data_IF_542807441247
#
_entry.id   IF_542807441247
#
_cell.length_a   1.000
_cell.length_b   1.000
_cell.length_c   1.000
_cell.angle_alpha   90.00
_cell.angle_beta   90.00
_cell.angle_gamma   90.00
#
_symmetry.space_group_name_H-M   'P 1'
#
loop_
_entity.id
_entity.type
_entity.pdbx_description
1 polymer ?
#
# COMPACT_ATOMS: atom_id res chain seq x y z
N UNK A 1 3.34 -0.02 57.81
CA UNK A 1 2.69 -1.01 57.95
C UNK A 1 3.25 -2.02 59.14
N UNK A 2 2.12 -2.26 60.04
CA UNK A 2 2.66 -2.64 61.64
C UNK A 2 2.75 -4.44 60.79
N UNK A 3 3.69 -4.95 61.50
CA UNK A 3 3.51 -6.76 61.33
C UNK A 3 3.08 -7.82 61.75
N UNK A 4 2.48 -7.01 63.04
CA UNK A 4 1.95 -7.73 64.41
C UNK A 4 0.39 -7.81 64.03
N UNK A 5 -0.03 -7.20 63.15
CA UNK A 5 -1.55 -7.42 62.66
C UNK A 5 -1.87 -8.70 61.66
N UNK A 6 -0.69 -9.21 61.26
CA UNK A 6 -0.67 -9.83 60.09
C UNK A 6 -0.24 -11.74 61.09
N UNK A 7 -0.37 -11.35 62.52
CA UNK A 7 0.33 -12.99 62.60
C UNK A 7 -0.98 -13.57 63.09
N UNK A 8 -2.46 -12.80 63.20
CA UNK A 8 -3.57 -13.58 63.66
C UNK A 8 -4.73 -14.21 62.25
N UNK A 9 -3.96 -13.86 61.25
CA UNK A 9 -4.84 -13.82 60.37
C UNK A 9 -5.32 -15.37 59.42
N UNK A 10 -6.21 -16.03 59.28
CA UNK A 10 -5.67 -17.31 58.61
C UNK A 10 -6.00 -17.01 56.65
N UNK A 11 -5.08 -18.28 56.51
CA UNK A 11 -4.70 -17.73 55.05
C UNK A 11 -6.53 -17.79 54.43
N UNK A 12 -7.04 -17.86 54.92
CA UNK A 12 -8.52 -17.81 54.21
C UNK A 12 -9.08 -16.24 54.42
N UNK A 13 -8.92 -15.72 55.25
CA UNK A 13 -8.86 -14.24 55.94
C UNK A 13 -8.24 -13.22 54.86
N UNK A 14 -7.07 -13.43 54.54
CA UNK A 14 -5.63 -13.29 53.84
C UNK A 14 -6.95 -13.21 52.21
N UNK A 15 -6.98 -14.12 51.68
CA UNK A 15 -7.75 -14.32 50.67
C UNK A 15 -8.62 -13.73 50.21
N UNK A 16 -9.52 -13.85 51.13
CA UNK A 16 -10.70 -12.98 51.51
C UNK A 16 -11.26 -11.53 51.62
N UNK A 17 -9.95 -11.38 52.35
CA UNK A 17 -9.34 -9.46 51.57
C UNK A 17 -8.56 -8.87 50.53
N UNK A 18 -7.61 -10.15 50.12
CA UNK A 18 -7.58 -10.09 48.44
C UNK A 18 -8.31 -9.98 47.56
N UNK A 19 -9.16 -10.96 47.57
CA UNK A 19 -10.78 -11.05 46.93
C UNK A 19 -11.70 -9.50 46.78
N UNK A 20 -11.59 -9.09 48.43
CA UNK A 20 -12.46 -8.09 48.40
C UNK A 20 -11.73 -6.53 47.51
N UNK A 21 -10.55 -7.02 47.79
CA UNK A 21 -9.29 -5.74 46.83
C UNK A 21 -9.32 -6.07 45.65
N UNK A 22 -9.40 -7.15 45.35
CA UNK A 22 -9.83 -7.00 43.52
C UNK A 22 -11.66 -7.49 43.73
N UNK A 23 -12.24 -6.80 43.88
CA UNK A 23 -13.29 -6.39 42.90
C UNK A 23 -12.90 -5.97 42.19
N UNK A 24 -13.86 -6.61 41.46
CA UNK A 24 -14.20 -6.06 39.86
C UNK A 24 -14.95 -4.76 39.71
N UNK A 25 -14.01 -3.63 39.15
CA UNK A 25 -14.52 -2.07 39.01
C UNK A 25 -15.56 -2.44 38.13
N UNK A 26 -16.72 -2.16 38.71
CA UNK A 26 -17.91 -2.59 37.44
C UNK A 26 -19.32 -2.73 37.81
N UNK A 27 -19.66 -2.59 38.92
CA UNK A 27 -20.73 -1.65 39.38
C UNK A 27 -21.12 -0.89 38.75
N UNK A 28 -22.44 -0.75 37.54
CA UNK A 28 -23.10 0.31 37.21
C UNK A 28 -23.24 1.79 37.70
N UNK A 29 -23.29 1.62 39.37
CA UNK A 29 -22.84 2.41 40.04
C UNK A 29 -21.59 3.72 40.03
N UNK A 30 -20.29 2.64 40.07
CA UNK A 30 -19.31 3.26 39.82
C UNK A 30 -18.59 3.86 38.25
N UNK A 31 -19.13 2.95 37.85
CA UNK A 31 -19.07 3.86 36.35
C UNK A 31 -19.64 5.22 36.13
N UNK A 32 -21.05 5.41 36.70
CA UNK A 32 -21.55 6.79 36.45
C UNK A 32 -21.13 7.26 37.32
N UNK A 33 -20.84 7.02 38.64
CA UNK A 33 -19.50 7.89 39.58
C UNK A 33 -18.46 8.42 38.31
N UNK A 34 -17.94 7.44 38.31
CA UNK A 34 -16.59 7.67 37.05
C UNK A 34 -17.11 8.81 36.18
N UNK A 35 -18.38 8.72 34.81
CA UNK A 35 -18.66 9.58 34.20
C UNK A 35 -18.78 10.71 34.61
N UNK A 36 -19.36 11.02 35.60
CA UNK A 36 -19.79 12.50 36.08
C UNK A 36 -18.88 13.03 36.87
N UNK A 37 -17.44 12.65 37.09
CA UNK A 37 -16.07 13.07 37.44
C UNK A 37 -15.59 13.60 36.42
N UNK A 38 -15.87 13.47 34.85
CA UNK A 38 -15.77 13.98 33.78
C UNK A 38 -16.19 15.39 33.72
N UNK A 39 -18.07 15.38 33.38
CA UNK A 39 -18.58 16.37 33.45
C UNK A 39 -19.64 16.13 34.18
N UNK A 40 -20.00 17.84 34.90
CA UNK A 40 -21.10 17.62 35.85
C UNK A 40 -22.43 17.66 35.00
N UNK A 41 -23.22 16.85 35.23
CA UNK A 41 -24.88 16.08 34.49
C UNK A 41 -26.04 17.11 35.22
N UNK A 42 -26.55 17.59 34.08
CA UNK A 42 -28.22 18.63 34.11
C UNK A 42 -28.55 17.49 35.23
N UNK A 43 -29.73 18.03 35.98
CA UNK A 43 -30.20 17.51 37.21
C UNK A 43 -31.62 17.64 36.13
N UNK A 44 -32.34 16.17 36.34
CA UNK A 44 -33.53 15.37 35.42
C UNK A 44 -34.78 17.20 35.60
N UNK A 45 -34.74 17.00 36.86
CA UNK A 45 -36.17 17.65 37.51
C UNK A 45 -35.65 19.04 36.65
N UNK A 46 -35.10 19.83 36.20
CA UNK A 46 -34.22 20.80 35.55
C UNK A 46 -34.90 21.22 34.36
N UNK A 47 -35.01 19.79 33.52
CA UNK A 47 -35.23 20.24 31.90
C UNK A 47 -36.22 19.41 31.85
N UNK A 48 -37.57 20.08 30.93
CA UNK A 48 -38.60 19.52 30.73
C UNK A 48 -38.88 18.93 29.18
N UNK A 49 -38.00 19.82 28.87
CA UNK A 49 -37.70 19.70 26.61
C UNK A 49 -36.37 19.33 26.52
N UNK A 50 -36.70 18.71 25.12
CA UNK A 50 -34.91 18.38 24.34
C UNK A 50 -34.72 19.85 24.02
N UNK A 51 -33.61 20.44 24.82
CA UNK A 51 -33.01 21.29 24.02
C UNK A 51 -32.96 21.77 22.58
N UNK A 52 -32.42 20.20 22.04
CA UNK A 52 -32.12 20.13 20.47
C UNK A 52 -33.19 19.92 19.39
N UNK A 53 -34.25 19.66 20.04
CA UNK A 53 -35.78 19.35 18.76
C UNK A 53 -36.68 19.87 20.07
N UNK A 54 -36.87 20.07 21.03
CA UNK A 54 -37.90 20.83 21.90
C UNK A 54 -38.71 20.42 21.84
N UNK A 55 -38.98 18.34 21.71
CA UNK A 55 -39.48 17.56 22.32
C UNK A 55 -39.60 17.70 23.72
N UNK A 56 -40.91 17.32 24.09
CA UNK A 56 -41.59 17.57 26.06
C UNK A 56 -40.84 16.15 26.50
N UNK A 57 -40.12 15.98 27.18
CA UNK A 57 -40.24 14.61 27.94
C UNK A 57 -41.36 14.19 28.71
N UNK A 58 -41.60 12.72 28.96
CA UNK A 58 -42.40 12.05 29.08
C UNK A 58 -41.88 10.54 29.66
N UNK A 59 -42.09 10.48 31.25
CA UNK A 59 -41.01 9.10 31.36
C UNK A 59 -41.00 7.84 31.04
N UNK A 60 -42.66 7.47 30.08
CA UNK A 60 -43.16 6.35 29.20
C UNK A 60 -42.49 6.32 27.70
N UNK A 61 -42.73 7.58 27.09
CA UNK A 61 -42.63 7.81 25.82
C UNK A 61 -41.34 8.24 24.95
N UNK A 62 -40.82 9.62 26.12
CA UNK A 62 -39.56 10.31 25.68
C UNK A 62 -38.76 10.24 27.05
N UNK A 63 -37.88 9.36 27.16
CA UNK A 63 -37.44 9.13 28.42
C UNK A 63 -35.80 10.31 28.44
N UNK A 64 -35.68 10.88 29.20
CA UNK A 64 -34.04 11.19 29.62
C UNK A 64 -33.02 11.09 29.42
N UNK A 65 -31.96 11.20 28.66
CA UNK A 65 -30.59 10.48 28.32
C UNK A 65 -29.79 11.86 28.71
N UNK A 66 -28.53 11.69 29.25
CA UNK A 66 -27.11 12.54 29.35
C UNK A 66 -26.24 12.54 28.26
N UNK A 67 -25.78 13.78 28.36
CA UNK A 67 -24.82 13.46 27.10
C UNK A 67 -23.64 12.96 28.18
N UNK A 68 -23.07 12.15 27.65
CA UNK A 68 -21.46 12.34 28.45
C UNK A 68 -20.42 12.97 28.40
N UNK A 69 -20.20 13.40 27.20
CA UNK A 69 -19.50 14.62 27.15
C UNK A 69 -19.47 16.21 27.28
N UNK A 70 -21.05 16.75 27.68
CA UNK A 70 -21.46 17.41 28.12
C UNK A 70 -21.95 17.69 29.61
N UNK A 71 -22.83 16.87 29.53
CA UNK A 71 -23.78 16.90 30.80
C UNK A 71 -25.03 17.10 30.83
N UNK A 72 -25.77 17.49 29.32
CA UNK A 72 -26.88 17.90 28.67
C UNK A 72 -28.20 16.92 28.73
N UNK A 73 -29.21 17.03 28.85
CA UNK A 73 -30.29 16.19 28.87
C UNK A 73 -30.57 16.27 27.80
N UNK A 74 -31.17 15.25 26.84
CA UNK A 74 -31.51 15.13 25.34
C UNK A 74 -32.61 14.07 24.83
N UNK A 75 -33.32 13.79 23.93
CA UNK A 75 -33.90 12.85 23.43
C UNK A 75 -33.28 11.47 22.73
N UNK A 76 -33.64 10.66 22.55
CA UNK A 76 -33.35 9.47 21.62
C UNK A 76 -34.49 8.95 20.25
N UNK A 77 -35.34 10.06 20.55
CA UNK A 77 -36.39 10.02 19.70
C UNK A 77 -35.85 9.71 17.64
N UNK A 78 -36.12 9.31 16.74
CA UNK A 78 -36.06 9.18 15.55
C UNK A 78 -36.15 9.91 14.96
N UNK A 79 -35.38 10.04 13.87
CA UNK A 79 -35.53 11.27 12.81
C UNK A 79 -36.97 11.83 12.81
N UNK A 80 -37.51 12.85 12.91
CA UNK A 80 -38.99 13.45 12.21
C UNK A 80 -38.59 15.19 11.79
N UNK A 81 -38.89 15.40 9.92
CA UNK A 81 -38.90 16.33 9.70
C UNK A 81 -40.47 17.29 9.82
N UNK A 82 -40.50 18.23 9.90
CA UNK A 82 -38.75 19.60 9.85
C UNK A 82 -38.14 19.37 11.16
N UNK A 83 -38.95 19.13 12.46
CA UNK A 83 -38.80 19.63 13.67
C UNK A 83 -37.68 18.97 14.06
N UNK A 84 -37.07 17.63 13.40
CA UNK A 84 -35.76 16.86 13.84
C UNK A 84 -35.26 16.36 12.65
N UNK A 85 -34.28 17.32 11.56
CA UNK A 85 -33.83 16.41 10.88
C UNK A 85 -32.84 15.59 11.03
N UNK A 86 -32.18 15.51 12.42
CA UNK A 86 -31.52 14.26 12.65
C UNK A 86 -31.18 13.79 14.04
N UNK A 87 -30.86 12.78 14.47
CA UNK A 87 -31.09 12.31 15.89
C UNK A 87 -30.56 13.29 16.85
N UNK A 88 -31.02 13.38 18.14
CA UNK A 88 -30.23 14.23 18.93
C UNK A 88 -29.23 13.70 19.56
N UNK A 89 -29.52 12.26 19.98
CA UNK A 89 -28.75 11.51 20.66
C UNK A 89 -27.81 10.75 19.21
N UNK A 90 -26.11 10.51 19.58
CA UNK A 90 -25.62 9.68 18.89
C UNK A 90 -24.96 8.73 19.79
N UNK A 91 -24.45 7.57 19.46
CA UNK A 91 -23.93 6.28 20.34
C UNK A 91 -22.30 6.19 19.64
N UNK A 92 -21.23 6.40 20.27
CA UNK A 92 -20.12 6.08 19.70
C UNK A 92 -19.36 4.73 20.37
N UNK A 93 -18.45 3.93 19.60
CA UNK A 93 -17.81 2.99 20.17
C UNK A 93 -16.28 3.37 20.24
N UNK A 94 -15.70 2.96 21.21
CA UNK A 94 -13.91 3.69 20.95
C UNK A 94 -13.22 1.81 21.09
N UNK A 95 -12.43 1.86 20.02
CA UNK A 95 -11.39 0.29 20.22
C UNK A 95 -10.46 0.68 21.44
N UNK A 96 -10.50 -0.31 22.49
CA UNK A 96 -9.79 -0.41 23.39
C UNK A 96 -7.83 -0.12 22.85
N UNK A 97 -7.77 -0.52 21.95
CA UNK A 97 -6.09 -0.65 21.47
C UNK A 97 -5.81 0.59 20.76
N UNK A 98 -6.85 0.36 19.39
CA UNK A 98 -6.31 1.78 18.80
C UNK A 98 -7.00 3.20 19.21
N UNK A 99 -7.61 3.20 19.99
CA UNK A 99 -8.33 4.38 20.51
C UNK A 99 -9.49 4.82 19.40
N UNK A 100 -9.38 4.59 18.47
CA UNK A 100 -10.17 5.30 17.29
C UNK A 100 -11.91 4.65 17.82
N UNK A 101 -12.25 6.20 17.35
CA UNK A 101 -13.93 6.29 17.58
C UNK A 101 -14.56 6.01 16.12
N UNK A 102 -15.95 5.45 16.95
CA UNK A 102 -16.81 5.17 15.54
C UNK A 102 -18.25 5.18 16.09
N UNK A 103 -19.10 6.05 15.29
CA UNK A 103 -20.11 6.43 15.63
C UNK A 103 -21.03 4.96 14.85
N UNK A 104 -22.25 4.19 15.98
CA UNK A 104 -23.00 2.96 15.69
C UNK A 104 -24.42 3.16 15.56
N UNK A 105 -25.04 2.80 14.94
CA UNK A 105 -26.29 2.60 14.38
C UNK A 105 -27.12 2.17 16.47
N UNK A 106 -28.59 2.81 16.43
CA UNK A 106 -29.33 1.98 17.68
C UNK A 106 -29.19 0.22 17.57
N UNK A 107 -28.60 -0.12 18.74
CA UNK A 107 -28.47 -1.49 18.82
C UNK A 107 -27.14 -2.01 19.67
N UNK A 108 -26.51 -0.92 20.07
CA UNK A 108 -25.30 -1.25 21.44
C UNK A 108 -25.80 -0.72 22.47
N UNK A 109 -26.55 -1.60 23.67
CA UNK A 109 -26.91 -1.24 24.80
C UNK A 109 -25.63 -0.26 25.76
N UNK A 110 -25.70 0.46 26.33
CA UNK A 110 -25.04 1.02 26.96
C UNK A 110 -24.97 0.06 28.48
N UNK A 111 -23.94 -0.33 28.83
CA UNK A 111 -23.93 -0.94 29.79
C UNK A 111 -24.92 -2.33 30.36
N UNK A 112 -25.61 -2.85 29.18
CA UNK A 112 -26.10 -3.94 28.95
C UNK A 112 -25.51 -4.71 27.71
N UNK A 113 -25.24 -6.14 28.04
CA UNK A 113 -25.31 -7.20 27.32
C UNK A 113 -26.09 -6.82 25.82
N UNK A 114 -25.72 -6.95 24.66
CA UNK A 114 -25.99 -7.44 22.98
C UNK A 114 -27.30 -8.30 23.39
N UNK A 115 -28.80 -8.10 23.27
CA UNK A 115 -29.60 -9.18 23.61
C UNK A 115 -29.74 -9.14 22.17
N UNK A 116 -29.53 -10.82 22.18
CA UNK A 116 -29.67 -11.71 20.72
C UNK A 116 -30.99 -11.38 20.20
N UNK A 117 -31.10 -10.85 19.04
CA UNK A 117 -31.92 -10.70 18.26
C UNK A 117 -33.02 -12.08 18.10
N UNK A 118 -34.22 -11.71 18.73
CA UNK A 118 -35.54 -12.82 18.60
C UNK A 118 -35.52 -13.35 17.51
N UNK A 119 -34.90 -13.75 16.51
CA UNK A 119 -35.28 -14.50 15.20
C UNK A 119 -34.58 -15.95 15.14
N UNK A 120 -35.42 -17.52 15.35
CA UNK A 120 -34.37 -18.16 15.34
C UNK A 120 -34.55 -18.73 14.15
N UNK A 121 -34.16 -18.34 13.08
CA UNK A 121 -33.59 -18.93 11.65
C UNK A 121 -32.34 -20.13 11.77
N UNK A 122 -32.60 -21.27 11.97
CA UNK A 122 -31.72 -22.28 11.41
C UNK A 122 -30.38 -22.27 11.13
N UNK A 123 -29.40 -22.57 11.70
CA UNK A 123 -28.35 -23.35 10.79
C UNK A 123 -27.59 -22.18 10.25
N UNK A 124 -26.63 -22.02 11.31
CA UNK A 124 -25.21 -21.43 11.08
C UNK A 124 -24.48 -21.57 12.21
N UNK A 125 -22.94 -22.28 11.45
CA UNK A 125 -22.53 -22.81 12.94
C UNK A 125 -21.90 -21.86 13.94
N UNK A 126 -21.73 -21.65 15.33
CA UNK A 126 -21.27 -20.83 16.49
C UNK A 126 -19.83 -20.80 16.05
N UNK A 127 -19.42 -20.23 15.46
CA UNK A 127 -18.04 -19.86 15.53
C UNK A 127 -18.20 -18.56 17.18
N UNK A 128 -17.20 -19.13 17.94
CA UNK A 128 -17.11 -18.60 19.41
C UNK A 128 -16.36 -17.12 19.26
N UNK A 129 -17.36 -16.01 19.50
CA UNK A 129 -17.12 -14.71 19.24
C UNK A 129 -16.33 -14.63 20.58
N UNK A 130 -15.21 -13.62 20.88
CA UNK A 130 -14.20 -14.17 22.01
C UNK A 130 -15.11 -12.87 23.06
N UNK A 131 -15.04 -13.22 24.26
CA UNK A 131 -15.49 -12.94 24.97
C UNK A 131 -14.94 -11.04 25.53
N UNK A 132 -14.60 -10.75 24.29
CA UNK A 132 -13.86 -8.80 24.21
C UNK A 132 -15.26 -8.54 23.08
N UNK A 133 -15.59 -9.20 22.28
CA UNK A 133 -16.72 -8.72 21.38
C UNK A 133 -18.14 -8.09 22.46
N UNK A 134 -18.34 -8.85 23.31
CA UNK A 134 -19.76 -8.96 23.85
C UNK A 134 -19.83 -7.35 24.96
N UNK A 135 -18.96 -7.09 25.09
CA UNK A 135 -19.15 -5.56 25.88
C UNK A 135 -18.11 -4.37 24.81
N UNK A 136 -18.87 -4.09 24.01
CA UNK A 136 -18.39 -2.61 23.33
C UNK A 136 -19.31 -1.38 24.29
N UNK A 137 -18.68 -0.91 25.19
CA UNK A 137 -18.70 0.43 26.01
C UNK A 137 -19.58 1.43 25.26
N UNK A 138 -20.58 1.20 24.43
CA UNK A 138 -20.49 2.78 24.06
C UNK A 138 -21.13 3.94 24.83
N UNK A 139 -20.39 5.01 24.11
CA UNK A 139 -20.43 6.28 24.74
C UNK A 139 -21.55 7.17 24.21
N UNK A 140 -22.74 7.71 25.33
CA UNK A 140 -23.60 8.33 24.87
C UNK A 140 -23.85 10.01 24.62
N UNK A 141 -23.69 10.64 23.26
CA UNK A 141 -23.09 12.04 23.03
C UNK A 141 -24.48 12.62 22.48
N UNK A 142 -24.23 13.99 22.29
CA UNK A 142 -25.62 14.86 22.34
C UNK A 142 -24.73 15.25 20.52
N UNK A 143 -25.84 15.64 19.65
CA UNK A 143 -25.66 15.59 18.30
C UNK A 143 -24.34 17.05 18.12
N UNK A 144 -24.32 17.89 18.86
CA UNK A 144 -23.94 19.12 19.45
C UNK A 144 -22.49 18.88 19.63
N UNK A 145 -22.18 17.97 20.56
CA UNK A 145 -21.29 17.74 20.85
C UNK A 145 -20.27 16.77 19.57
N UNK A 146 -20.80 16.09 18.87
CA UNK A 146 -20.11 15.16 17.84
C UNK A 146 -18.98 15.76 17.25
N UNK A 147 -19.05 17.03 16.58
CA UNK A 147 -17.77 18.31 15.87
C UNK A 147 -16.73 18.11 17.45
N UNK A 148 -17.05 18.11 18.67
CA UNK A 148 -16.06 17.94 18.96
C UNK A 148 -15.41 16.99 19.46
N UNK A 149 -16.06 15.95 19.90
CA UNK A 149 -15.52 13.89 19.65
C UNK A 149 -14.81 14.12 18.27
N UNK A 150 -14.74 14.25 17.08
CA UNK A 150 -14.51 14.21 15.59
C UNK A 150 -13.27 15.09 15.61
N UNK A 151 -13.09 16.46 16.89
CA UNK A 151 -12.03 16.83 16.43
C UNK A 151 -10.78 16.51 17.07
N UNK A 152 -11.31 15.89 18.33
CA UNK A 152 -10.50 15.21 18.95
C UNK A 152 -9.62 14.01 18.78
N UNK A 153 -10.46 13.14 17.90
CA UNK A 153 -10.21 12.12 16.81
C UNK A 153 -8.84 12.52 15.96
N UNK A 154 -9.62 13.42 15.30
CA UNK A 154 -8.28 14.09 14.27
C UNK A 154 -7.23 14.30 14.87
N UNK A 155 -6.97 15.43 16.00
CA UNK A 155 -5.85 15.66 16.72
C UNK A 155 -5.16 13.98 16.74
N UNK A 156 -5.60 13.17 17.62
CA UNK A 156 -5.08 12.08 18.10
C UNK A 156 -4.23 11.37 16.75
N UNK A 157 -5.26 11.02 14.99
CA UNK A 157 -4.87 10.42 14.21
C UNK A 157 -3.48 11.49 13.53
N UNK A 158 -3.85 12.58 13.89
CA UNK A 158 -2.70 13.77 13.39
C UNK A 158 -1.13 13.47 14.27
N UNK A 159 -1.29 13.00 15.46
CA UNK A 159 0.20 12.94 16.04
C UNK A 159 0.73 11.61 15.48
N UNK A 160 0.18 10.26 14.83
CA UNK A 160 0.76 9.68 14.25
C UNK A 160 1.34 9.79 12.75
N UNK A 161 2.58 9.74 12.07
CA UNK A 161 3.36 10.01 10.77
C UNK A 161 2.63 8.42 10.32
N UNK A 162 1.85 8.45 9.22
CA UNK A 162 1.22 7.64 8.69
C UNK A 162 2.31 6.89 7.69
N UNK A 163 2.18 5.27 7.79
CA UNK A 163 3.41 4.74 7.12
C UNK A 163 3.41 4.91 6.10
N UNK A 164 2.35 5.30 4.89
CA UNK A 164 2.42 5.70 3.54
C UNK A 164 3.36 6.62 3.74
N UNK A 165 4.04 7.99 4.58
CA UNK A 165 5.00 9.05 4.75
C UNK A 165 5.85 8.16 4.30
N UNK A 166 6.48 7.52 5.46
CA UNK A 166 7.85 7.13 5.76
C UNK A 166 8.08 5.98 4.62
N UNK A 167 7.31 5.45 3.47
CA UNK A 167 7.64 4.62 2.60
C UNK A 167 8.31 5.67 1.56
N UNK A 168 6.84 6.61 1.12
CA UNK A 168 7.29 7.69 0.61
C UNK A 168 8.77 8.70 0.64
N UNK A 169 9.42 9.15 2.32
CA UNK A 169 10.57 9.48 2.15
C UNK A 169 11.39 8.38 1.79
N UNK A 170 11.26 6.76 1.74
CA UNK A 170 12.46 5.85 1.99
C UNK A 170 12.37 5.68 0.36
N UNK A 171 11.41 5.59 -0.38
CA UNK A 171 11.39 5.55 -2.03
C UNK A 171 11.27 7.20 -2.84
N UNK A 172 11.76 8.75 -2.34
CA UNK A 172 12.40 9.78 -2.43
C UNK A 172 14.23 9.49 -2.38
N UNK A 173 14.22 9.03 -1.25
CA UNK A 173 15.68 8.96 -0.81
C UNK A 173 16.60 7.82 -1.62
N UNK A 174 15.51 7.26 -2.25
CA UNK A 174 16.35 5.86 -3.43
C UNK A 174 16.21 6.45 -4.83
N UNK A 175 15.21 7.60 -4.95
CA UNK A 175 15.59 7.96 -6.29
C UNK A 175 16.56 8.51 -6.39
N UNK A 176 17.07 10.20 -5.26
CA UNK A 176 18.16 10.31 -5.23
C UNK A 176 19.31 9.49 -5.15
N UNK A 177 19.48 8.24 -4.26
CA UNK A 177 20.58 7.62 -4.45
C UNK A 177 20.73 7.00 -5.76
N UNK A 178 19.93 7.25 -6.47
CA UNK A 178 20.14 6.54 -8.16
C UNK A 178 20.43 7.42 -9.16
N UNK A 179 20.22 8.73 -8.99
CA UNK A 179 20.31 10.18 -9.53
C UNK A 179 21.76 10.62 -9.05
N UNK A 180 22.32 10.35 -7.46
CA UNK A 180 23.48 10.35 -7.61
C UNK A 180 24.92 9.53 -8.43
N UNK A 181 24.25 8.27 -8.31
CA UNK A 181 25.03 7.27 -8.52
C UNK A 181 25.64 7.29 -10.32
N UNK A 182 24.50 7.32 -10.77
CA UNK A 182 24.08 7.44 -12.42
C UNK A 182 25.48 8.11 -13.16
N UNK A 183 25.74 9.12 -12.76
CA UNK A 183 27.05 9.71 -13.32
C UNK A 183 28.40 9.53 -13.14
N UNK A 184 28.41 8.49 -12.05
CA UNK A 184 29.67 7.92 -11.67
C UNK A 184 29.41 6.83 -11.91
N UNK A 185 28.45 6.26 -12.58
CA UNK A 185 28.70 5.05 -13.39
C UNK A 185 29.05 5.34 -15.00
N UNK A 186 28.25 6.16 -15.00
CA UNK A 186 28.35 6.59 -16.69
C UNK A 186 29.88 7.02 -16.95
N UNK A 187 30.69 7.90 -15.72
CA UNK A 187 32.10 7.83 -16.11
C UNK A 187 33.11 6.47 -15.57
N UNK A 188 32.59 5.59 -14.97
CA UNK A 188 33.56 4.72 -15.42
C UNK A 188 32.81 3.53 -16.65
N UNK A 189 32.25 3.80 -17.13
CA UNK A 189 31.80 3.19 -18.22
C UNK A 189 32.12 3.92 -19.66
N UNK A 190 32.54 4.70 -19.65
CA UNK A 190 33.20 5.82 -20.24
C UNK A 190 34.73 5.58 -20.43
N UNK A 191 35.62 5.11 -19.21
CA UNK A 191 36.52 4.89 -19.09
C UNK A 191 37.33 2.95 -19.58
N UNK A 192 35.68 3.08 -19.48
CA UNK A 192 36.00 1.28 -20.47
C UNK A 192 36.47 0.94 -21.75
N UNK A 193 35.42 2.24 -22.48
CA UNK A 193 35.70 2.34 -23.84
C UNK A 193 37.24 2.46 -24.00
N UNK A 194 37.99 2.23 -23.11
CA UNK A 194 39.94 2.58 -23.47
C UNK A 194 40.44 1.19 -23.13
N UNK A 195 39.70 0.01 -22.20
CA UNK A 195 39.88 -1.06 -21.53
C UNK A 195 39.05 -2.11 -22.09
N UNK A 196 39.55 -3.71 -22.68
CA UNK A 196 38.91 -4.84 -23.33
C UNK A 196 38.09 -5.29 -21.77
N UNK A 197 38.54 -4.79 -20.65
CA UNK A 197 37.50 -5.91 -19.58
C UNK A 197 37.09 -4.70 -18.37
N UNK A 198 35.48 -4.61 -17.78
CA UNK A 198 35.38 -4.11 -17.08
C UNK A 198 35.61 -4.05 -16.25
N UNK A 199 36.40 -2.54 -14.87
CA UNK A 199 37.08 -3.11 -13.71
C UNK A 199 35.89 -3.61 -12.49
N UNK A 200 36.20 -4.29 -11.77
CA UNK A 200 35.44 -4.47 -10.62
C UNK A 200 35.14 -3.57 -9.63
N UNK A 201 35.45 -2.47 -10.13
CA UNK A 201 34.84 -1.41 -9.53
C UNK A 201 33.04 -0.93 -10.28
N UNK A 202 33.63 -1.21 -11.77
CA UNK A 202 32.35 -0.76 -12.66
C UNK A 202 31.04 -1.91 -12.27
N UNK A 203 31.95 -2.83 -12.57
CA UNK A 203 30.74 -4.72 -11.79
C UNK A 203 30.04 -4.04 -10.55
N UNK A 204 30.96 -4.03 -9.71
CA UNK A 204 30.27 -3.34 -8.10
C UNK A 204 29.17 -2.51 -8.48
N UNK A 205 29.47 -1.10 -8.74
CA UNK A 205 28.22 0.03 -9.12
C UNK A 205 27.40 -0.78 -9.99
N UNK A 206 27.69 -1.06 -11.07
CA UNK A 206 26.44 -1.68 -11.95
C UNK A 206 25.61 -2.30 -10.91
N UNK A 207 26.20 -3.82 -10.25
CA UNK A 207 25.05 -4.34 -9.43
C UNK A 207 24.22 -3.71 -8.18
N UNK A 208 25.09 -2.80 -7.58
CA UNK A 208 24.26 -1.72 -6.40
C UNK A 208 23.15 -0.92 -7.28
N UNK A 209 23.65 -0.22 -8.58
CA UNK A 209 22.64 0.38 -9.07
C UNK A 209 21.71 -0.35 -9.42
N UNK A 210 21.77 -1.43 -9.92
CA UNK A 210 20.45 -2.62 -10.35
C UNK A 210 19.52 -2.83 -9.20
N UNK A 211 20.65 -3.12 -8.19
CA UNK A 211 19.94 -3.52 -7.17
C UNK A 211 19.01 -2.36 -6.48
N UNK A 212 19.00 -1.15 -6.29
CA UNK A 212 19.00 0.11 -6.06
C UNK A 212 17.39 0.50 -7.10
N UNK A 213 17.73 -0.03 -8.28
CA UNK A 213 16.32 0.03 -9.34
C UNK A 213 14.94 -0.97 -8.74
N UNK A 214 15.66 -1.73 -8.68
CA UNK A 214 14.55 -3.26 -7.90
C UNK A 214 14.01 -2.70 -6.83
N UNK A 215 14.85 -2.08 -5.58
CA UNK A 215 14.58 -1.44 -4.55
C UNK A 215 13.03 -0.53 -4.68
N UNK A 216 13.61 0.56 -5.64
CA UNK A 216 12.57 1.67 -5.61
C UNK A 216 11.16 1.30 -6.91
N UNK A 217 11.44 0.06 -7.63
CA UNK A 217 10.49 -0.69 -8.20
C UNK A 217 9.26 -1.52 -6.92
N UNK A 218 9.49 -2.11 -6.05
CA UNK A 218 9.16 -2.96 -5.08
C UNK A 218 8.54 -1.30 -3.98
N UNK A 219 9.70 -0.50 -3.42
CA UNK A 219 8.96 0.54 -2.73
C UNK A 219 8.06 1.09 -3.42
N UNK A 220 7.59 1.40 -5.15
CA UNK A 220 6.47 1.99 -5.53
C UNK A 220 5.61 1.10 -5.40
N UNK A 221 5.31 -0.14 -5.97
CA UNK A 221 4.49 -1.03 -5.93
C UNK A 221 3.81 -1.53 -4.57
N UNK A 222 4.50 -1.37 -3.33
CA UNK A 222 4.30 -1.76 -2.08
C UNK A 222 3.64 -0.20 -1.56
N UNK A 223 3.71 0.93 -1.86
CA UNK A 223 3.31 1.94 -1.58
C UNK A 223 1.44 1.95 -2.70
N UNK A 224 1.80 1.37 -3.55
CA UNK A 224 0.49 1.05 -4.40
C UNK A 224 -0.48 0.18 -3.67
N UNK A 225 -0.14 -0.97 -3.39
CA UNK A 225 -0.87 -1.62 -2.54
C UNK A 225 -1.66 -1.29 -1.21
N UNK A 226 -1.01 -0.65 -0.59
CA UNK A 226 -1.23 -0.23 0.50
C UNK A 226 -3.02 0.60 0.65
N UNK A 227 -3.76 0.12 2.03
CA UNK A 227 -5.17 0.41 1.65
C UNK A 227 -5.29 1.94 1.86
N UNK A 228 -6.32 2.46 0.80
CA UNK A 228 -6.96 3.57 0.79
C UNK A 228 -7.82 4.05 1.73
N UNK A 229 -8.00 5.16 2.81
CA UNK A 229 -9.10 5.81 3.25
C UNK A 229 -10.32 6.15 2.43
N UNK A 230 -11.07 5.71 2.00
CA UNK A 230 -12.32 6.45 1.72
C UNK A 230 -12.35 5.45 0.04
N UNK A 231 -11.86 4.44 -0.70
CA UNK A 231 -11.64 3.38 -1.34
C UNK A 231 -11.14 3.83 -2.69
N UNK A 232 -11.75 3.22 -3.87
CA UNK A 232 -11.04 3.43 -5.36
C UNK A 232 -11.58 4.88 -5.32
N UNK A 233 -10.97 5.95 -5.75
CA UNK A 233 -10.89 7.29 -6.30
C UNK A 233 -10.57 8.31 -5.28
N UNK A 234 -10.55 7.72 -4.44
CA UNK A 234 -9.99 8.60 -3.01
C UNK A 234 -9.05 9.36 -3.59
N UNK A 235 -8.57 10.30 -2.44
CA UNK A 235 -7.59 11.61 -2.44
C UNK A 235 -6.27 10.73 -2.36
N UNK A 236 -5.98 9.62 -1.75
CA UNK A 236 -5.04 8.97 -1.22
C UNK A 236 -5.23 7.96 -2.10
N UNK A 237 -5.67 6.88 -3.22
CA UNK A 237 -5.22 6.33 -3.90
C UNK A 237 -5.33 7.29 -5.42
N UNK A 238 -5.68 8.50 -5.91
CA UNK A 238 -5.02 9.34 -6.56
C UNK A 238 -3.34 9.37 -6.49
N UNK A 239 -2.84 9.98 -5.07
CA UNK A 239 -1.96 10.26 -5.32
C UNK A 239 -0.64 8.71 -4.66
N UNK A 240 -1.41 7.53 -4.45
CA UNK A 240 -0.77 6.27 -4.64
C UNK A 240 -0.37 6.22 -5.95
N UNK A 241 -1.28 6.24 -7.05
CA UNK A 241 -1.26 5.91 -8.17
C UNK A 241 -0.82 6.95 -8.87
N UNK A 242 -0.72 8.25 -8.41
CA UNK A 242 0.55 8.98 -9.35
C UNK A 242 2.22 8.98 -8.77
N UNK A 243 2.01 8.21 -7.93
CA UNK A 243 3.54 7.82 -7.28
C UNK A 243 3.84 6.50 -8.21
N UNK A 244 3.13 5.82 -8.34
CA UNK A 244 3.67 4.51 -9.16
C UNK A 244 3.46 4.99 -11.27
N UNK A 245 3.16 5.89 -11.41
CA UNK A 245 3.24 6.45 -12.20
C UNK A 245 4.62 7.30 -12.91
N UNK A 246 4.80 7.71 -11.71
CA UNK A 246 5.91 8.60 -11.43
C UNK A 246 7.23 7.49 -11.64
N UNK A 247 7.34 6.04 -10.63
CA UNK A 247 8.57 5.59 -10.93
C UNK A 247 8.41 4.44 -12.14
N UNK A 248 7.48 4.30 -12.56
CA UNK A 248 7.28 4.19 -14.36
C UNK A 248 8.28 5.08 -14.90
N UNK A 249 8.06 6.13 -15.05
CA UNK A 249 8.86 6.90 -15.99
C UNK A 249 10.06 6.98 -15.73
N UNK A 250 10.12 7.26 -14.03
CA UNK A 250 11.45 7.38 -13.84
C UNK A 250 12.77 6.21 -14.28
N UNK A 251 12.60 5.12 -13.77
CA UNK A 251 12.50 4.10 -14.24
C UNK A 251 12.96 3.52 -15.71
N UNK A 252 12.25 4.14 -16.68
CA UNK A 252 11.88 4.25 -18.27
C UNK A 252 13.05 4.76 -18.56
N UNK A 253 13.43 6.24 -18.01
CA UNK A 253 14.49 7.14 -18.58
C UNK A 253 15.84 6.52 -17.83
N UNK A 254 15.35 6.15 -16.75
CA UNK A 254 17.33 6.00 -15.79
C UNK A 254 17.71 4.45 -15.84
N UNK A 255 16.65 3.20 -16.82
CA UNK A 255 17.31 2.26 -16.60
C UNK A 255 17.78 1.40 -17.73
N UNK A 256 17.29 2.03 -18.83
CA UNK A 256 17.51 2.20 -20.41
C UNK A 256 19.19 2.29 -21.04
N UNK A 257 20.02 3.21 -20.28
CA UNK A 257 21.56 3.29 -20.22
C UNK A 257 22.07 2.43 -19.64
N UNK A 258 22.09 1.65 -19.11
CA UNK A 258 22.81 0.33 -18.37
C UNK A 258 22.90 -1.11 -19.07
N UNK A 259 22.33 -1.01 -20.41
CA UNK A 259 22.37 -2.35 -21.14
C UNK A 259 23.07 -2.31 -21.83
N UNK A 260 23.94 -1.26 -22.57
CA UNK A 260 25.21 -1.19 -23.28
C UNK A 260 27.05 -1.54 -22.43
N UNK A 261 26.85 -2.60 -22.84
CA UNK A 261 28.16 -3.21 -22.18
C UNK A 261 28.53 -4.15 -23.21
N UNK A 262 29.78 -4.01 -24.01
CA UNK A 262 30.08 -5.37 -24.79
C UNK A 262 30.42 -6.21 -23.78
N UNK A 263 30.43 -7.21 -24.08
CA UNK A 263 30.59 -9.04 -23.41
C UNK A 263 32.25 -9.60 -23.97
N UNK A 264 32.96 -9.80 -22.86
CA UNK A 264 34.36 -10.20 -23.29
C UNK A 264 34.32 -11.92 -23.40
N UNK A 265 34.96 -11.70 -24.85
CA UNK A 265 34.79 -12.54 -25.73
C UNK A 265 35.86 -13.67 -24.67
N UNK A 266 35.13 -15.15 -24.27
CA UNK A 266 36.43 -15.83 -24.07
C UNK A 266 37.08 -16.70 -24.72
N UNK A 267 37.74 -16.81 -25.87
CA UNK A 267 38.80 -17.40 -26.36
C UNK A 267 38.49 -18.86 -25.86
N UNK A 268 38.54 -19.55 -27.18
CA UNK A 268 38.11 -21.49 -27.16
C UNK A 268 39.24 -21.48 -28.57
N UNK A 269 40.20 -21.76 -28.89
CA UNK A 269 41.07 -22.30 -30.19
C UNK A 269 40.57 -23.70 -30.42
N UNK A 270 40.03 -23.99 -30.96
CA UNK A 270 39.78 -25.32 -32.04
C UNK A 270 39.91 -25.87 -33.69
N UNK A 271 41.07 -26.22 -34.03
CA UNK A 271 41.36 -26.13 -35.77
C UNK A 271 39.84 -27.07 -36.24
N UNK A 272 39.91 -26.96 -37.42
CA UNK A 272 39.06 -26.64 -39.07
C UNK A 272 38.57 -28.58 -39.44
N UNK A 273 37.23 -28.59 -39.76
CA UNK A 273 37.08 -29.66 -40.62
C UNK A 273 36.13 -29.56 -41.42
N UNK A 274 36.28 -29.67 -42.65
CA UNK A 274 35.06 -29.41 -43.90
C UNK A 274 34.22 -29.85 -43.92
N UNK A 275 32.58 -28.52 -44.42
CA UNK A 275 32.12 -29.40 -45.47
C UNK A 275 31.31 -28.27 -45.81
N UNK A 276 31.28 -28.05 -47.30
CA UNK A 276 30.43 -27.84 -47.70
C UNK A 276 29.20 -26.56 -48.28
N UNK A 277 29.05 -25.34 -48.46
CA UNK A 277 28.25 -24.54 -49.59
C UNK A 277 26.68 -24.91 -49.07
N UNK A 278 25.67 -23.58 -49.31
CA UNK A 278 25.72 -22.64 -50.28
C UNK A 278 25.96 -20.91 -49.39
N UNK A 279 25.88 -20.15 -50.49
CA UNK A 279 26.16 -19.06 -50.29
C UNK A 279 25.58 -17.96 -49.06
N UNK A 280 25.97 -17.73 -48.18
CA UNK A 280 25.55 -16.77 -47.74
C UNK A 280 26.00 -15.33 -48.15
N UNK A 281 24.94 -14.38 -48.44
CA UNK A 281 25.50 -13.29 -49.22
C UNK A 281 26.01 -12.20 -47.64
N UNK A 282 27.58 -12.46 -48.21
CA UNK A 282 28.23 -11.66 -47.32
C UNK A 282 27.81 -10.51 -47.54
N UNK A 283 27.31 -9.81 -45.89
CA UNK A 283 27.07 -8.59 -45.86
C UNK A 283 28.14 -7.72 -45.71
N UNK A 284 28.79 -6.90 -46.42
CA UNK A 284 29.59 -5.56 -46.47
C UNK A 284 29.86 -5.18 -45.01
N UNK A 285 30.71 -5.25 -43.89
CA UNK A 285 31.09 -4.88 -42.76
C UNK A 285 30.85 -3.34 -42.51
N UNK A 286 31.08 -3.04 -43.78
CA UNK A 286 31.02 -1.40 -43.87
C UNK A 286 29.24 -0.66 -44.71
N UNK A 287 28.49 -1.38 -44.55
CA UNK A 287 27.25 -1.55 -45.07
C UNK A 287 26.75 -0.74 -44.40
N UNK A 288 25.48 0.93 -45.30
CA UNK A 288 24.91 1.96 -43.89
C UNK A 288 23.70 0.68 -43.47
N UNK A 289 23.49 -0.78 -43.82
CA UNK A 289 22.14 -1.87 -43.21
C UNK A 289 23.12 -2.76 -42.14
N UNK A 290 24.34 -2.96 -42.29
CA UNK A 290 25.14 -3.64 -41.12
C UNK A 290 24.81 -2.39 -39.75
N UNK A 291 25.32 -1.23 -40.24
CA UNK A 291 25.56 -0.12 -39.31
C UNK A 291 24.21 0.18 -38.43
N UNK A 292 22.63 -0.03 -38.93
CA UNK A 292 21.41 0.08 -38.61
C UNK A 292 21.13 -1.41 -37.77
N UNK A 293 21.58 -2.33 -38.65
CA UNK A 293 20.72 -3.70 -38.25
C UNK A 293 21.58 -4.27 -36.33
N UNK A 294 23.23 -3.85 -36.30
CA UNK A 294 24.04 -3.78 -35.74
C UNK A 294 23.66 -3.43 -34.03
N UNK A 295 23.01 -2.12 -33.48
CA UNK A 295 22.56 -2.05 -32.22
C UNK A 295 21.18 -3.30 -32.16
N UNK A 296 20.70 -3.10 -33.03
CA UNK A 296 19.13 -4.16 -33.00
C UNK A 296 19.38 -5.51 -32.71
N UNK A 297 21.14 -6.02 -32.78
CA UNK A 297 21.16 -7.49 -33.08
C UNK A 297 21.74 -7.57 -31.44
N UNK A 298 22.73 -6.13 -30.81
CA UNK A 298 23.04 -6.02 -29.58
C UNK A 298 21.87 -6.28 -28.77
N UNK A 299 21.01 -5.84 -28.88
CA UNK A 299 19.50 -5.82 -28.08
C UNK A 299 19.27 -6.94 -28.15
N UNK A 300 18.90 -7.77 -29.17
CA UNK A 300 18.56 -9.38 -29.12
C UNK A 300 19.34 -9.85 -28.31
N UNK A 301 20.81 -9.59 -28.81
CA UNK A 301 21.41 -10.73 -27.66
C UNK A 301 21.40 -10.53 -26.03
N UNK A 302 20.91 -9.13 -25.96
CA UNK A 302 21.28 -8.88 -24.45
C UNK A 302 19.66 -9.34 -23.40
N UNK A 303 18.60 -9.19 -24.45
CA UNK A 303 17.36 -9.75 -24.12
C UNK A 303 16.97 -10.77 -24.19
N UNK A 304 17.77 -11.89 -24.77
CA UNK A 304 18.04 -12.98 -24.69
C UNK A 304 18.57 -13.55 -23.17
N UNK A 305 19.54 -12.86 -22.98
CA UNK A 305 20.14 -13.39 -21.81
C UNK A 305 19.56 -12.63 -20.72
N UNK A 306 18.76 -11.97 -20.43
CA UNK A 306 17.80 -10.89 -19.58
C UNK A 306 16.67 -12.68 -19.51
N UNK A 307 16.24 -13.12 -20.96
CA UNK A 307 15.49 -14.21 -20.85
C UNK A 307 15.77 -15.27 -19.68
N UNK A 308 16.63 -15.74 -19.99
CA UNK A 308 17.70 -17.04 -19.77
C UNK A 308 17.92 -16.22 -17.95
N UNK A 309 18.33 -15.37 -17.55
CA UNK A 309 18.38 -15.00 -16.10
C UNK A 309 17.38 -15.07 -15.23
N UNK A 310 16.22 -14.62 -16.08
CA UNK A 310 14.72 -14.55 -15.24
C UNK A 310 14.18 -15.99 -15.33
N UNK A 311 14.56 -16.57 -16.03
CA UNK A 311 13.83 -17.77 -16.27
C UNK A 311 15.17 -18.77 -14.87
N UNK A 312 16.39 -18.14 -14.46
CA UNK A 312 17.37 -19.08 -13.87
C UNK A 312 16.63 -18.16 -12.21
N UNK A 313 15.89 -17.59 -12.13
CA UNK A 313 15.89 -16.66 -10.70
C UNK A 313 14.48 -16.92 -10.57
N UNK A 314 13.16 -17.75 -11.49
CA UNK A 314 12.40 -18.11 -11.17
C UNK A 314 11.10 -16.77 -10.90
N UNK A 315 11.53 -15.53 -12.05
CA UNK A 315 10.69 -14.75 -12.48
C UNK A 315 10.20 -14.90 -13.80
N UNK A 316 9.26 -15.50 -13.57
CA UNK A 316 7.88 -16.07 -14.37
C UNK A 316 6.97 -15.07 -15.59
N UNK A 317 6.83 -14.18 -14.83
CA UNK A 317 6.23 -13.12 -15.35
C UNK A 317 7.52 -11.71 -16.27
N UNK A 318 8.68 -11.37 -15.53
CA UNK A 318 9.77 -10.70 -15.96
C UNK A 318 10.15 -11.67 -17.64
N UNK A 319 9.85 -12.64 -17.13
CA UNK A 319 10.66 -13.62 -18.68
C UNK A 319 9.69 -13.40 -19.54
N UNK A 320 8.35 -13.13 -19.10
CA UNK A 320 7.11 -13.50 -20.29
C UNK A 320 7.22 -11.94 -21.01
N UNK A 321 7.60 -11.11 -20.64
CA UNK A 321 7.22 -9.57 -20.80
C UNK A 321 8.46 -9.35 -21.98
N UNK A 322 10.24 -9.73 -21.22
CA UNK A 322 11.00 -9.95 -21.71
C UNK A 322 11.10 -10.88 -22.98
N UNK A 323 10.25 -11.71 -23.01
CA UNK A 323 10.10 -12.45 -24.10
C UNK A 323 9.37 -11.72 -25.63
N UNK A 324 8.32 -10.84 -25.33
CA UNK A 324 7.70 -10.32 -25.92
C UNK A 324 8.30 -9.14 -26.42
N UNK A 325 8.94 -8.29 -26.06
CA UNK A 325 10.04 -7.31 -26.24
C UNK A 325 11.01 -7.75 -27.43
N UNK A 326 11.76 -9.21 -27.42
CA UNK A 326 12.87 -10.35 -28.18
C UNK A 326 12.01 -10.08 -29.12
N UNK A 327 10.80 -10.91 -29.04
CA UNK A 327 9.82 -11.28 -30.41
C UNK A 327 9.58 -9.75 -31.06
N UNK A 328 9.36 -8.71 -30.72
CA UNK A 328 9.27 -7.14 -31.27
C UNK A 328 10.69 -6.46 -32.02
N UNK A 329 11.49 -6.86 -31.26
CA UNK A 329 13.04 -6.75 -31.93
C UNK A 329 13.43 -7.17 -33.29
N UNK A 330 12.66 -8.85 -32.97
CA UNK A 330 13.33 -9.98 -33.97
C UNK A 330 12.07 -9.58 -35.30
N UNK A 331 11.45 -8.68 -35.18
CA UNK A 331 10.16 -8.54 -36.19
C UNK A 331 10.66 -7.18 -37.16
N UNK A 332 11.29 -6.35 -36.33
CA UNK A 332 12.02 -4.96 -36.98
C UNK A 332 12.89 -5.53 -37.23
N UNK A 333 13.95 -6.57 -37.04
CA UNK A 333 15.21 -7.34 -37.59
C UNK A 333 14.67 -7.40 -38.98
N UNK A 334 13.89 -8.79 -38.91
CA UNK A 334 13.18 -9.20 -40.08
C UNK A 334 12.52 -8.12 -41.19
N UNK A 335 11.81 -7.14 -40.94
CA UNK A 335 11.77 -5.68 -41.56
C UNK A 335 12.67 -5.30 -42.16
N UNK A 336 13.96 -4.72 -41.41
CA UNK A 336 14.90 -4.13 -42.00
C UNK A 336 15.56 -4.68 -43.35
N UNK A 337 15.94 -6.11 -42.85
CA UNK A 337 16.33 -7.38 -43.58
C UNK A 337 16.04 -7.45 -45.25
N UNK A 338 14.74 -7.53 -45.25
CA UNK A 338 13.45 -7.78 -46.18
C UNK A 338 13.40 -6.59 -46.93
N UNK A 339 13.16 -5.29 -46.38
CA UNK A 339 13.08 -4.11 -46.85
C UNK A 339 14.40 -3.69 -47.63
N UNK A 340 15.75 -3.98 -47.11
CA UNK A 340 16.84 -4.11 -48.16
C UNK A 340 16.99 -4.91 -49.20
N UNK A 341 16.39 -6.40 -48.91
CA UNK A 341 16.71 -7.55 -50.06
C UNK A 341 15.66 -7.15 -51.16
N UNK A 342 14.58 -6.17 -50.74
CA UNK A 342 13.38 -5.64 -52.10
C UNK A 342 14.13 -4.75 -52.69
N UNK A 343 15.07 -3.31 -51.82
CA UNK A 343 16.07 -2.59 -52.59
C UNK A 343 16.91 -2.93 -53.77
N UNK A 344 18.03 -4.02 -53.09
CA UNK A 344 18.57 -5.33 -53.81
C UNK A 344 17.84 -5.63 -55.01
N UNK A 345 17.15 -5.87 -55.31
CA UNK A 345 16.19 -6.71 -56.24
C UNK A 345 15.54 -5.79 -56.89
N UNK A 346 15.27 -4.49 -57.00
CA UNK A 346 14.67 -3.43 -57.63
C UNK A 346 15.80 -2.38 -58.24
N UNK A 347 17.05 -2.74 -57.61
CA UNK A 347 18.40 -1.77 -58.77
C UNK A 347 18.66 -3.32 -59.98
N UNK A 348 18.93 -4.54 -59.15
CA UNK A 348 18.88 -5.49 -60.57
C UNK A 348 18.08 -5.46 -61.46
N UNK A 349 16.79 -5.23 -61.80
CA UNK A 349 16.16 -4.84 -62.84
C UNK A 349 16.05 -3.72 -64.00
N UNK A 350 17.16 -2.97 -63.08
CA UNK A 350 16.91 -1.54 -64.05
C UNK A 350 18.38 -1.70 -65.05
N UNK A 351 19.32 -2.73 -64.11
CA UNK A 351 20.67 -2.31 -64.82
C UNK A 351 20.79 -3.53 -66.50
N UNK A 352 19.61 -4.09 -66.72
CA UNK A 352 19.87 -5.12 -67.87
C UNK A 352 19.28 -4.61 -69.39
N UNK A 353 19.06 -3.31 -69.46
CA UNK A 353 18.38 -2.68 -70.69
C UNK A 353 19.24 -1.49 -71.06
N UNK A 354 20.87 -1.68 -71.13
CA UNK A 354 21.56 -0.87 -72.02
C UNK A 354 22.35 -1.67 -72.77
N UNK A 355 22.96 -1.54 -74.24
CA UNK A 355 23.67 -2.38 -74.86
C UNK A 355 23.14 -3.43 -75.60
N UNK A 356 22.86 -2.78 -76.99
CA UNK A 356 23.56 -3.61 -78.30
C UNK A 356 23.13 -2.29 -79.35
N UNK A 357 24.06 -2.10 -79.87
CA UNK A 357 24.01 -1.13 -81.25
C UNK A 357 23.58 -2.43 -82.49
#
# INVERSE_FOLDING_TARGET
MDFSELKGKSASDLWREVVQSQGTPGGKSDIRAAEQVITPWEDDASVTQCPLCKSAFHPLTNRKHHCRLCGRIMCSLPIKLPQRPEPCSLLFIADSKSGRIEEVSEGVDYGVRRRPSSNPAKGRKEEAMGEDEKFLKGVQICRDCRPVLLREQYKQEARSIPIFFKLYDAFISLEKEIEDALPQFQELMLSLSNHERPTPEASAARKRLLEAFGQYDALSKRIRQLPTTGGPESSQDRMQAAIAARANQFLQKNMFPLQSLPKATHGMKSSPSTSSTPEEAQIDPDSELARTLQPLLEQEALLESFVEEAKAHRKFEDAKTLKTNLQEIRAEINRIVANADASAAGNSRRGTFRIHS
#
